data_IF_243563285966
#
_entry.id   IF_243563285966
#
_cell.length_a   1.000
_cell.length_b   1.000
_cell.length_c   1.000
_cell.angle_alpha   90.00
_cell.angle_beta   90.00
_cell.angle_gamma   90.00
#
_symmetry.space_group_name_H-M   'P 1'
#
loop_
_entity.id
_entity.type
_entity.pdbx_description
1 polymer ?
#
# COMPACT_ATOMS: atom_id res chain seq x y z
N UNK A 1 -29.32 -29.89 6.62
CA UNK A 1 -28.41 -29.47 7.42
C UNK A 1 -27.02 -28.43 6.61
N UNK A 2 -27.66 -27.54 6.79
CA UNK A 2 -26.49 -26.10 6.51
C UNK A 2 -25.12 -26.34 7.27
N UNK A 3 -23.95 -26.20 7.09
CA UNK A 3 -22.53 -26.17 7.82
C UNK A 3 -22.50 -25.53 9.10
N UNK A 4 -21.74 -25.26 10.45
CA UNK A 4 -22.85 -24.16 11.47
C UNK A 4 -21.56 -22.99 11.16
N UNK A 5 -20.86 -23.16 9.91
CA UNK A 5 -19.95 -21.71 9.67
C UNK A 5 -21.28 -20.69 8.79
N UNK A 6 -21.90 -21.46 8.15
CA UNK A 6 -22.91 -20.68 7.18
C UNK A 6 -24.23 -19.96 7.96
N UNK A 7 -24.59 -20.46 9.17
CA UNK A 7 -24.94 -19.52 9.90
C UNK A 7 -24.87 -18.17 10.65
N UNK A 8 -23.88 -17.94 10.25
CA UNK A 8 -22.84 -16.24 11.13
C UNK A 8 -22.55 -15.71 9.93
N UNK A 9 -23.13 -15.58 8.43
CA UNK A 9 -22.81 -14.96 7.06
C UNK A 9 -22.85 -13.73 7.26
N UNK A 10 -24.16 -13.52 8.29
CA UNK A 10 -24.85 -12.14 7.70
C UNK A 10 -24.09 -11.06 8.81
N UNK A 11 -23.54 -11.65 10.15
CA UNK A 11 -23.12 -10.74 11.06
C UNK A 11 -21.88 -10.39 11.00
N UNK A 12 -20.98 -11.47 10.04
CA UNK A 12 -19.63 -11.30 9.56
C UNK A 12 -19.88 -10.76 8.66
N UNK A 13 -20.50 -10.48 7.73
CA UNK A 13 -20.79 -9.56 6.60
C UNK A 13 -21.08 -8.40 7.27
N UNK A 14 -21.79 -8.04 7.71
CA UNK A 14 -22.05 -6.58 8.75
C UNK A 14 -20.74 -6.13 9.28
N UNK A 15 -20.08 -6.77 9.88
CA UNK A 15 -18.80 -6.56 10.55
C UNK A 15 -17.50 -6.40 9.54
N UNK A 16 -17.68 -6.74 8.06
CA UNK A 16 -16.46 -6.44 7.18
C UNK A 16 -17.09 -5.65 6.59
N UNK A 17 -18.19 -5.16 6.42
CA UNK A 17 -18.90 -3.94 6.33
C UNK A 17 -19.08 -3.00 6.24
N UNK A 18 -19.21 -2.83 7.43
CA UNK A 18 -19.27 -1.64 8.58
C UNK A 18 -17.66 -1.00 9.31
N UNK A 19 -16.65 -2.00 8.72
CA UNK A 19 -15.12 -1.83 8.83
C UNK A 19 -14.55 -1.13 7.86
N UNK A 20 -15.13 -1.03 6.71
CA UNK A 20 -15.22 -0.59 5.80
C UNK A 20 -15.06 0.96 5.56
N UNK A 21 -15.69 1.44 6.23
CA UNK A 21 -15.65 3.04 6.27
C UNK A 21 -14.73 3.55 6.89
N UNK A 22 -13.60 3.69 5.95
CA UNK A 22 -12.38 4.89 5.85
C UNK A 22 -11.47 4.69 7.17
N UNK A 23 -11.04 4.05 7.03
CA UNK A 23 -9.45 4.46 7.43
C UNK A 23 -8.76 5.58 6.59
N UNK A 24 -8.62 6.84 6.96
CA UNK A 24 -8.23 7.74 6.70
C UNK A 24 -7.03 7.53 6.09
N UNK A 25 -6.79 7.62 4.21
CA UNK A 25 -5.44 7.01 3.77
C UNK A 25 -4.42 8.00 4.46
N UNK A 26 -3.06 6.99 4.42
CA UNK A 26 -2.69 8.12 5.77
C UNK A 26 -2.17 9.08 4.48
N UNK A 27 -2.16 10.74 4.77
CA UNK A 27 -2.04 11.67 3.95
C UNK A 27 -0.29 11.59 3.91
N UNK A 28 0.12 11.33 2.70
CA UNK A 28 1.61 11.13 2.76
C UNK A 28 2.32 12.74 3.27
N UNK A 29 2.30 12.74 4.28
CA UNK A 29 3.17 14.08 4.87
C UNK A 29 4.15 14.44 3.84
N UNK A 30 3.94 15.83 3.22
CA UNK A 30 4.75 15.91 2.04
C UNK A 30 6.42 16.09 2.66
N UNK A 31 6.67 16.69 3.89
CA UNK A 31 8.25 16.11 4.06
C UNK A 31 8.44 15.25 4.21
N UNK A 32 8.05 14.05 4.62
CA UNK A 32 8.39 12.53 4.13
C UNK A 32 8.72 11.63 2.90
N UNK A 33 7.77 12.47 1.95
CA UNK A 33 7.23 12.09 0.33
C UNK A 33 8.75 12.96 -0.07
N UNK A 34 9.77 14.48 1.12
CA UNK A 34 10.56 14.43 0.30
C UNK A 34 11.83 14.12 0.57
N UNK A 35 11.57 13.66 2.15
CA UNK A 35 12.75 12.89 2.57
C UNK A 35 12.77 11.50 1.44
N UNK A 36 12.16 10.78 1.38
CA UNK A 36 11.79 9.60 0.82
C UNK A 36 12.54 9.78 -0.78
N UNK A 37 12.25 11.05 -1.41
CA UNK A 37 12.97 11.32 -2.62
C UNK A 37 14.33 11.34 -2.68
N UNK A 38 14.64 12.32 -1.84
CA UNK A 38 16.32 12.50 -1.46
C UNK A 38 17.22 11.02 -1.41
N UNK A 39 16.43 10.01 -0.31
CA UNK A 39 17.01 8.91 0.05
C UNK A 39 17.00 8.34 -1.04
N UNK A 40 16.16 7.85 -1.84
CA UNK A 40 15.73 7.32 -3.92
C UNK A 40 17.07 7.99 -4.33
N UNK A 41 17.40 9.07 -4.53
CA UNK A 41 18.19 9.82 -5.53
C UNK A 41 19.96 9.71 -4.77
N UNK A 42 20.37 9.01 -3.55
CA UNK A 42 21.23 8.89 -2.73
C UNK A 42 21.79 7.73 -3.48
N UNK A 43 20.84 6.71 -3.91
CA UNK A 43 21.10 5.63 -4.31
C UNK A 43 21.62 5.76 -5.53
N UNK A 44 22.45 4.68 -6.11
CA UNK A 44 23.36 4.64 -7.34
C UNK A 44 22.45 3.95 -8.15
N UNK A 45 22.32 4.06 -9.79
CA UNK A 45 21.87 3.58 -10.50
C UNK A 45 21.47 2.22 -10.45
N UNK A 46 22.23 1.55 -10.51
CA UNK A 46 22.38 -0.43 -10.21
C UNK A 46 21.29 -0.13 -8.91
N UNK A 47 21.49 0.47 -7.75
CA UNK A 47 20.97 0.16 -6.43
C UNK A 47 19.23 0.32 -7.00
N UNK A 48 19.21 1.49 -8.03
CA UNK A 48 17.91 1.48 -8.44
C UNK A 48 16.97 0.45 -9.22
N UNK A 49 17.86 0.13 -10.35
CA UNK A 49 17.65 -0.65 -11.04
C UNK A 49 16.91 -1.92 -10.57
N UNK A 50 17.87 -2.66 -9.26
CA UNK A 50 17.46 -3.71 -8.58
C UNK A 50 16.32 -3.47 -8.09
N UNK A 51 15.46 -2.43 -7.27
CA UNK A 51 14.70 -1.94 -7.19
C UNK A 51 13.71 -1.37 -7.96
N UNK A 52 13.90 -1.81 -9.13
CA UNK A 52 13.74 -1.63 -11.07
C UNK A 52 12.72 0.33 -10.94
N UNK A 53 13.44 0.87 -9.92
CA UNK A 53 12.68 2.35 -10.06
C UNK A 53 14.19 2.42 -11.08
N UNK A 54 13.95 4.21 -11.73
CA UNK A 54 14.55 4.73 -12.66
C UNK A 54 14.55 6.05 -12.25
N UNK A 55 15.63 7.07 -11.92
CA UNK A 55 15.79 8.64 -11.68
C UNK A 55 14.54 9.16 -11.97
N UNK A 56 13.69 9.05 -13.31
CA UNK A 56 12.75 9.69 -13.64
C UNK A 56 11.29 9.15 -12.87
N UNK A 57 11.11 7.76 -12.47
CA UNK A 57 9.97 7.28 -12.19
C UNK A 57 10.04 7.11 -10.22
N UNK A 58 10.82 7.98 -9.47
CA UNK A 58 11.20 8.05 -8.21
C UNK A 58 10.13 8.57 -7.30
N UNK A 59 9.68 9.99 -8.30
CA UNK A 59 8.34 10.69 -7.31
C UNK A 59 7.44 10.45 -7.38
N UNK A 60 7.10 9.59 -9.06
CA UNK A 60 6.38 8.81 -8.90
C UNK A 60 5.74 7.73 -8.22
N UNK A 61 6.51 7.06 -7.98
CA UNK A 61 6.87 5.89 -7.23
C UNK A 61 6.71 6.08 -5.87
N UNK A 62 7.16 6.80 -5.04
CA UNK A 62 6.66 7.45 -3.82
C UNK A 62 5.62 7.88 -3.81
N UNK A 63 4.76 8.69 -4.40
CA UNK A 63 3.52 9.58 -4.53
C UNK A 63 2.53 8.49 -4.72
N UNK A 64 2.78 7.52 -5.71
CA UNK A 64 1.43 6.27 -6.27
C UNK A 64 1.87 5.21 -6.10
N UNK A 65 2.87 4.81 -5.76
CA UNK A 65 3.60 3.63 -5.66
C UNK A 65 3.80 3.15 -6.82
N UNK A 66 4.39 1.88 -6.50
CA UNK A 66 5.22 0.78 -8.46
C UNK A 66 3.88 0.64 -9.12
N UNK A 67 3.74 1.55 -10.60
CA UNK A 67 2.88 0.93 -11.52
C UNK A 67 3.41 -0.54 -11.73
N UNK A 68 2.04 -1.40 -12.25
CA UNK A 68 2.39 -2.61 -12.23
C UNK A 68 2.21 -3.28 -11.03
N UNK A 69 2.53 -3.16 -9.99
CA UNK A 69 2.20 -3.71 -8.96
C UNK A 69 1.15 -3.40 -7.96
N UNK A 70 0.16 -3.83 -7.71
CA UNK A 70 -0.90 -3.60 -6.74
C UNK A 70 -0.33 -4.06 -5.57
N UNK A 71 -0.38 -2.99 -4.77
CA UNK A 71 0.29 -2.27 -3.11
C UNK A 71 -0.59 -3.56 -2.45
N UNK A 72 -0.67 -4.73 -2.54
CA UNK A 72 -0.99 -5.74 -1.41
C UNK A 72 -0.25 -5.50 -0.31
N UNK A 73 -1.10 -4.68 0.58
CA UNK A 73 -0.82 -4.00 1.95
C UNK A 73 -1.30 -5.45 3.09
N UNK A 74 -0.24 -6.69 2.67
CA UNK A 74 -0.39 -7.41 3.83
C UNK A 74 -0.13 -6.50 5.13
N UNK A 75 -1.27 -6.25 5.92
CA UNK A 75 -1.34 -5.64 7.27
C UNK A 75 -0.95 -7.31 8.13
N UNK A 76 0.32 -7.15 8.45
CA UNK A 76 0.37 -8.22 8.81
C UNK A 76 0.25 -8.18 10.47
N UNK A 77 0.05 -9.69 11.09
CA UNK A 77 -0.45 -9.70 12.19
C UNK A 77 0.05 -9.42 13.38
#
# INVERSE_FOLDING_TARGET
KAWPWRASSEEWEQRIYSSQVAKPEPELNPADVQSAIEELHAYSDQELEDLGLTRGTIEYAVRNGRPGFEENHVQAA
#
